data_IF_543013372474
#
_entry.id   IF_543013372474
#
_cell.length_a   1.000
_cell.length_b   1.000
_cell.length_c   1.000
_cell.angle_alpha   90.00
_cell.angle_beta   90.00
_cell.angle_gamma   90.00
#
_symmetry.space_group_name_H-M   'P 1'
#
loop_
_entity.id
_entity.type
_entity.pdbx_description
1 polymer ?
#
# COMPACT_ATOMS: atom_id res chain seq x y z
N UNK A 1 -27.52 -10.27 9.96
CA UNK A 1 -26.61 -9.32 9.24
C UNK A 1 -26.64 -8.70 8.46
N UNK A 2 -26.16 -7.69 8.33
CA UNK A 2 -26.15 -6.12 7.81
C UNK A 2 -26.43 -6.73 6.14
N UNK A 3 -26.96 -5.82 5.53
CA UNK A 3 -27.06 -6.15 4.09
C UNK A 3 -25.32 -5.59 3.77
N UNK A 4 -24.52 -5.18 3.43
CA UNK A 4 -23.49 -5.10 3.13
C UNK A 4 -22.56 -6.32 3.48
N UNK A 5 -22.46 -7.04 4.97
CA UNK A 5 -21.93 -8.18 4.77
C UNK A 5 -22.80 -9.50 3.40
N UNK A 6 -23.63 -9.54 3.42
CA UNK A 6 -24.65 -10.16 2.38
C UNK A 6 -23.89 -10.10 1.13
N UNK A 7 -23.49 -8.72 1.02
CA UNK A 7 -23.09 -7.95 -0.60
C UNK A 7 -21.87 -8.19 -1.07
N UNK A 8 -20.67 -8.54 -0.03
CA UNK A 8 -19.32 -9.01 -0.28
C UNK A 8 -19.29 -10.33 -0.13
N UNK A 9 -20.15 -10.99 0.54
CA UNK A 9 -20.24 -12.14 0.01
C UNK A 9 -21.18 -13.00 -1.35
N UNK A 10 -21.71 -11.89 -1.84
CA UNK A 10 -22.36 -12.54 -2.87
C UNK A 10 -20.75 -11.87 -4.34
N UNK A 11 -20.11 -10.57 -3.91
CA UNK A 11 -19.14 -10.25 -4.70
C UNK A 11 -18.06 -11.03 -4.89
N UNK A 12 -17.60 -11.83 -3.28
CA UNK A 12 -16.74 -12.62 -3.30
C UNK A 12 -17.23 -14.09 -4.24
N UNK A 13 -18.69 -14.59 -4.32
CA UNK A 13 -18.78 -15.78 -4.70
C UNK A 13 -18.82 -15.18 -6.53
N UNK A 14 -19.07 -14.14 -6.95
CA UNK A 14 -18.98 -13.47 -8.16
C UNK A 14 -17.81 -13.71 -8.66
N UNK A 15 -16.87 -13.10 -8.08
CA UNK A 15 -15.25 -13.43 -8.62
C UNK A 15 -14.57 -14.79 -8.36
N UNK A 16 -15.11 -15.41 -7.64
CA UNK A 16 -14.68 -17.04 -7.51
C UNK A 16 -15.08 -17.62 -9.06
N UNK A 17 -16.56 -17.51 -8.79
CA UNK A 17 -17.10 -17.96 -10.21
C UNK A 17 -16.47 -17.54 -11.71
N UNK A 18 -16.41 -16.35 -11.85
CA UNK A 18 -15.31 -16.01 -12.58
C UNK A 18 -13.96 -16.17 -12.69
N UNK A 19 -13.35 -16.19 -11.59
CA UNK A 19 -11.61 -16.30 -11.75
C UNK A 19 -11.74 -18.04 -11.69
N UNK A 20 -12.36 -18.90 -11.22
CA UNK A 20 -12.74 -20.47 -11.55
C UNK A 20 -12.76 -20.45 -12.83
N UNK A 21 -13.92 -20.12 -13.79
CA UNK A 21 -14.18 -20.63 -14.67
C UNK A 21 -13.28 -19.52 -15.80
N UNK A 22 -12.34 -19.04 -15.50
CA UNK A 22 -11.53 -18.38 -16.60
C UNK A 22 -12.33 -17.50 -17.29
N UNK A 23 -13.25 -16.73 -16.78
CA UNK A 23 -14.35 -16.19 -17.83
C UNK A 23 -13.86 -14.47 -18.13
N UNK A 24 -14.10 -14.08 -19.60
CA UNK A 24 -13.33 -13.05 -19.66
C UNK A 24 -14.42 -11.90 -18.78
N UNK A 25 -14.08 -11.01 -18.61
CA UNK A 25 -14.60 -9.89 -17.81
C UNK A 25 -15.67 -9.01 -18.53
N UNK A 26 -15.93 -9.60 -19.78
CA UNK A 26 -17.60 -9.17 -20.11
C UNK A 26 -18.73 -10.23 -19.86
N UNK A 27 -18.21 -11.34 -19.39
CA UNK A 27 -18.72 -12.44 -19.05
C UNK A 27 -19.57 -12.21 -17.11
N UNK A 28 -18.61 -11.07 -16.52
CA UNK A 28 -18.82 -11.11 -15.25
C UNK A 28 -20.15 -10.44 -14.87
N UNK A 29 -21.42 -9.62 -15.71
CA UNK A 29 -22.29 -9.04 -15.49
C UNK A 29 -23.48 -10.24 -15.65
N UNK A 30 -23.10 -11.51 -15.96
CA UNK A 30 -24.04 -12.62 -15.82
C UNK A 30 -23.79 -13.37 -14.69
N UNK A 31 -22.80 -13.50 -14.22
CA UNK A 31 -22.25 -14.11 -13.21
C UNK A 31 -22.78 -13.31 -12.04
N UNK A 32 -22.58 -12.50 -11.69
CA UNK A 32 -23.47 -11.29 -10.44
C UNK A 32 -24.53 -11.46 -10.98
N UNK A 33 -25.51 -11.13 -11.74
CA UNK A 33 -27.05 -11.05 -12.36
C UNK A 33 -27.52 -12.78 -11.47
N UNK A 34 -27.35 -13.98 -11.73
CA UNK A 34 -27.42 -15.10 -11.34
C UNK A 34 -27.13 -15.02 -9.72
N UNK A 35 -25.76 -14.69 -8.98
CA UNK A 35 -25.61 -14.65 -7.44
C UNK A 35 -26.19 -13.64 -7.06
N UNK A 36 -26.20 -12.77 -7.21
CA UNK A 36 -28.01 -11.73 -6.76
C UNK A 36 -29.11 -12.71 -6.72
N UNK A 37 -29.62 -13.27 -7.92
CA UNK A 37 -31.37 -13.55 -8.01
C UNK A 37 -31.37 -15.01 -6.79
N UNK A 38 -29.71 -15.57 -6.94
CA UNK A 38 -29.73 -16.85 -6.17
C UNK A 38 -29.86 -16.60 -4.10
N UNK A 39 -28.52 -16.06 -4.13
CA UNK A 39 -28.45 -15.53 -2.81
C UNK A 39 -29.03 -14.39 -2.56
N UNK A 40 -29.03 -12.95 -3.42
CA UNK A 40 -29.71 -11.52 -2.96
C UNK A 40 -30.87 -11.27 -2.48
N UNK A 41 -31.40 -12.61 -2.22
CA UNK A 41 -33.14 -12.19 -1.92
C UNK A 41 -33.52 -10.91 -0.65
N UNK A 42 -32.70 -10.76 0.06
CA UNK A 42 -32.35 -9.71 0.99
C UNK A 42 -31.74 -8.27 0.91
N UNK A 43 -31.14 -8.17 -0.68
CA UNK A 43 -30.46 -7.59 -0.96
C UNK A 43 -31.48 -5.83 -1.83
N UNK A 44 -31.75 -5.34 -1.23
CA UNK A 44 -33.09 -4.20 -1.79
C UNK A 44 -32.20 -3.29 -2.67
N UNK A 45 -30.81 -3.21 -3.02
CA UNK A 45 -29.38 -2.50 -3.71
C UNK A 45 -28.57 -3.43 -3.83
N UNK A 46 -28.26 -3.44 -5.68
CA UNK A 46 -27.10 -4.12 -5.34
C UNK A 46 -25.83 -3.15 -5.66
N UNK A 47 -26.35 -2.01 -5.82
CA UNK A 47 -24.95 -1.00 -6.49
C UNK A 47 -24.02 -1.02 -5.63
N UNK A 48 -23.91 -1.46 -3.96
CA UNK A 48 -22.70 -2.08 -3.37
C UNK A 48 -21.96 -2.92 -3.50
N UNK A 49 -22.60 -4.11 -3.84
CA UNK A 49 -21.84 -5.40 -4.87
C UNK A 49 -21.57 -5.22 -6.07
N UNK A 50 -21.98 -4.33 -6.65
CA UNK A 50 -21.91 -4.15 -8.48
C UNK A 50 -20.99 -3.38 -8.39
N UNK A 51 -20.61 -2.00 -7.22
CA UNK A 51 -19.23 -1.34 -7.10
C UNK A 51 -17.94 -2.45 -6.66
N UNK A 52 -18.21 -3.05 -5.93
CA UNK A 52 -17.10 -4.06 -5.42
C UNK A 52 -16.45 -5.07 -6.66
N UNK A 53 -17.11 -5.47 -7.21
CA UNK A 53 -16.69 -6.06 -8.15
C UNK A 53 -16.49 -5.87 -9.14
N UNK A 54 -17.11 -4.97 -10.22
CA UNK A 54 -16.50 -3.64 -11.00
C UNK A 54 -15.11 -3.12 -11.02
N UNK A 55 -15.72 -2.78 -9.62
CA UNK A 55 -13.64 -1.99 -8.67
C UNK A 55 -12.78 -2.77 -9.03
N UNK A 56 -13.18 -3.92 -8.54
CA UNK A 56 -12.20 -4.78 -8.09
C UNK A 56 -11.46 -5.27 -9.85
N UNK A 57 -12.51 -5.55 -10.74
CA UNK A 57 -11.90 -6.09 -12.12
C UNK A 57 -11.41 -4.84 -12.96
N UNK A 58 -11.82 -3.92 -12.68
CA UNK A 58 -11.09 -2.48 -13.07
C UNK A 58 -9.17 -2.21 -12.54
N UNK A 59 -9.55 -2.60 -11.35
CA UNK A 59 -8.18 -2.33 -10.56
C UNK A 59 -6.82 -3.54 -10.22
N UNK A 60 -7.73 -4.19 -10.81
CA UNK A 60 -7.05 -5.76 -10.79
C UNK A 60 -5.74 -5.86 -10.95
N UNK A 61 -4.86 -4.93 -12.06
CA UNK A 61 -3.59 -4.85 -12.72
C UNK A 61 -2.70 -3.82 -11.38
N UNK A 62 -3.53 -3.33 -10.68
CA UNK A 62 -3.25 -2.74 -9.46
C UNK A 62 -2.85 -3.58 -8.09
N UNK A 63 -4.07 -4.54 -8.19
CA UNK A 63 -4.24 -4.98 -6.74
C UNK A 63 -3.39 -6.32 -6.22
N UNK A 64 -3.38 -6.84 -8.01
CA UNK A 64 -2.81 -7.84 -8.07
C UNK A 64 -1.01 -7.97 -7.69
N UNK A 65 -0.19 -6.93 -8.14
CA UNK A 65 1.08 -7.33 -7.72
C UNK A 65 0.77 -6.62 -6.00
N UNK A 66 0.39 -5.72 -5.70
CA UNK A 66 -0.22 -5.49 -4.09
C UNK A 66 -0.07 -6.91 -2.97
N UNK A 67 -0.92 -8.07 -3.83
CA UNK A 67 -0.64 -9.08 -2.91
C UNK A 67 0.46 -9.85 -3.54
N UNK A 68 1.30 -9.96 -4.43
CA UNK A 68 2.54 -10.09 -4.95
C UNK A 68 3.10 -10.12 -3.94
N UNK A 69 3.41 -8.67 -3.57
CA UNK A 69 4.58 -8.22 -2.40
C UNK A 69 4.15 -8.05 -1.15
N UNK A 70 2.91 -8.45 -0.89
CA UNK A 70 2.98 -8.35 0.60
C UNK A 70 2.74 -9.86 0.66
N UNK A 71 2.76 -11.07 -0.41
CA UNK A 71 2.79 -12.52 0.27
C UNK A 71 4.45 -13.04 -0.69
N UNK A 72 5.45 -12.89 -0.48
CA UNK A 72 6.42 -12.76 -1.71
C UNK A 72 6.68 -14.17 -1.44
N UNK A 73 6.17 -15.11 -0.17
CA UNK A 73 6.58 -16.68 -0.32
C UNK A 73 5.48 -17.46 -1.41
N UNK A 74 3.99 -16.84 -1.71
CA UNK A 74 3.06 -17.01 -2.46
C UNK A 74 2.69 -16.15 -3.60
N UNK A 75 3.36 -17.08 -4.85
CA UNK A 75 3.01 -16.61 -6.02
C UNK A 75 1.08 -16.36 -6.19
N UNK A 76 0.68 -15.41 -7.13
CA UNK A 76 -0.35 -15.38 -6.93
C UNK A 76 -1.51 -16.30 -7.40
N UNK A 77 -0.54 -17.55 -8.48
CA UNK A 77 -1.32 -18.71 -8.85
C UNK A 77 -1.32 -19.98 -7.53
N UNK A 78 -0.80 -19.39 -6.78
CA UNK A 78 -0.17 -20.42 -6.02
C UNK A 78 -1.25 -20.33 -4.33
N UNK A 79 -1.76 -19.24 -4.61
CA UNK A 79 -2.82 -18.75 -3.40
C UNK A 79 -4.26 -19.50 -3.98
N UNK A 80 -5.00 -19.89 -3.09
CA UNK A 80 -6.14 -20.46 -3.48
C UNK A 80 -6.93 -19.18 -4.58
N UNK A 81 -8.15 -19.67 -4.80
CA UNK A 81 -8.88 -19.06 -5.59
C UNK A 81 -9.91 -17.99 -4.46
N UNK A 82 -10.00 -18.98 -3.57
CA UNK A 82 -11.13 -18.21 -2.38
C UNK A 82 -10.04 -16.97 -1.75
N UNK A 83 -9.13 -17.53 -1.21
CA UNK A 83 -8.38 -16.41 -0.78
C UNK A 83 -7.75 -15.05 -1.74
N UNK A 84 -7.30 -15.57 -2.88
CA UNK A 84 -6.93 -14.90 -3.86
C UNK A 84 -8.30 -13.44 -3.98
N UNK A 85 -9.23 -13.72 -4.22
CA UNK A 85 -10.44 -12.96 -4.41
C UNK A 85 -10.91 -12.27 -3.09
N UNK A 86 -10.77 -13.07 -2.12
CA UNK A 86 -10.78 -12.36 -0.79
C UNK A 86 -10.26 -11.12 -0.24
N UNK A 87 -8.50 -11.80 -0.70
CA UNK A 87 -7.41 -10.50 -0.86
C UNK A 87 -7.74 -9.42 -1.55
N UNK A 88 -8.66 -9.47 -3.04
CA UNK A 88 -8.75 -8.62 -3.72
C UNK A 88 -10.01 -7.82 -3.44
N UNK A 89 -10.58 -8.26 -2.64
CA UNK A 89 -11.51 -7.81 -2.18
C UNK A 89 -11.34 -6.89 -1.14
N UNK A 90 -10.95 -7.24 -0.11
CA UNK A 90 -10.38 -6.36 1.44
C UNK A 90 -9.36 -5.49 0.94
N UNK A 91 -7.76 -5.82 -0.12
CA UNK A 91 -7.55 -4.57 -0.74
C UNK A 91 -8.24 -3.25 -1.18
N UNK A 92 -8.83 -4.02 -2.52
CA UNK A 92 -10.13 -2.76 -2.97
C UNK A 92 -10.35 -1.83 -2.06
N UNK A 93 -11.25 -2.23 -1.09
CA UNK A 93 -12.51 -1.77 0.13
C UNK A 93 -11.41 -0.82 0.73
N UNK A 94 -9.55 -1.26 0.83
CA UNK A 94 -8.46 -0.49 1.60
C UNK A 94 -8.19 0.69 0.91
N UNK A 95 -7.93 0.03 -0.03
CA UNK A 95 -7.39 1.19 -1.23
C UNK A 95 -8.38 2.22 -1.80
N UNK A 96 -9.99 1.85 -2.82
CA UNK A 96 -10.40 2.64 -3.29
C UNK A 96 -11.55 2.35 -2.45
N UNK A 97 -12.21 2.16 -1.02
CA UNK A 97 -13.43 2.23 -0.66
C UNK A 97 -13.60 3.66 0.17
N UNK A 98 -15.00 4.08 0.65
CA UNK A 98 -15.12 5.44 1.49
C UNK A 98 -14.84 4.81 2.49
N UNK A 99 -14.23 5.91 3.41
CA UNK A 99 -14.58 5.71 4.91
C UNK A 99 -15.53 5.41 5.35
N UNK A 100 -16.58 6.49 4.78
CA UNK A 100 -18.24 6.31 5.26
C UNK A 100 -18.84 4.85 5.00
N UNK A 101 -18.93 3.80 4.16
CA UNK A 101 -18.98 2.92 3.36
C UNK A 101 -18.46 1.68 4.82
N UNK A 102 -17.15 1.72 4.61
CA UNK A 102 -16.58 0.92 6.50
C UNK A 102 -14.97 1.19 6.37
N UNK A 103 -14.95 1.50 7.83
CA UNK A 103 -13.47 2.37 8.09
C UNK A 103 -12.67 0.90 7.69
N UNK A 104 -11.29 1.35 7.38
CA UNK A 104 -10.24 0.49 7.03
C UNK A 104 -10.13 -1.25 7.97
N UNK A 105 -10.36 -0.57 8.84
CA UNK A 105 -10.49 -2.08 10.27
C UNK A 105 -11.30 -2.80 9.73
N UNK A 106 -12.72 -1.92 9.60
CA UNK A 106 -13.72 -3.15 9.44
C UNK A 106 -13.88 -4.04 7.79
N UNK A 107 -13.21 -3.33 7.09
CA UNK A 107 -12.83 -3.77 5.86
C UNK A 107 -11.81 -4.83 5.85
N UNK A 108 -10.81 -4.63 6.82
CA UNK A 108 -10.48 -5.84 7.03
C UNK A 108 -10.83 -7.16 7.78
N UNK A 109 -11.42 -6.65 9.12
CA UNK A 109 -12.12 -7.83 9.51
C UNK A 109 -13.74 -8.76 9.00
N UNK A 110 -13.96 -8.23 7.79
CA UNK A 110 -15.02 -8.61 6.97
C UNK A 110 -14.53 -9.54 5.76
N UNK A 111 -13.32 -8.84 5.53
CA UNK A 111 -12.46 -9.95 4.77
C UNK A 111 -11.94 -10.73 5.51
N UNK A 112 -11.34 -10.97 6.33
CA UNK A 112 -10.89 -12.23 7.45
C UNK A 112 -12.14 -12.85 7.59
N UNK A 113 -13.58 -12.64 8.20
CA UNK A 113 -14.48 -13.19 8.33
C UNK A 113 -14.87 -13.95 7.02
N UNK A 114 -15.15 -13.75 5.60
CA UNK A 114 -15.20 -14.08 4.48
C UNK A 114 -14.33 -15.20 4.40
N UNK A 115 -12.63 -14.90 4.40
CA UNK A 115 -12.24 -16.02 4.30
C UNK A 115 -12.11 -17.10 5.48
N UNK A 116 -12.96 -16.84 6.50
CA UNK A 116 -12.60 -17.78 7.23
C UNK A 116 -14.02 -18.88 6.60
N UNK A 117 -15.55 -18.22 6.26
CA UNK A 117 -16.43 -18.66 5.84
C UNK A 117 -16.50 -19.81 4.92
N UNK A 118 -15.38 -19.21 4.03
CA UNK A 118 -15.45 -19.91 2.69
C UNK A 118 -13.89 -20.70 2.32
N UNK A 119 -13.26 -20.78 3.41
CA UNK A 119 -11.48 -21.47 3.10
C UNK A 119 -11.31 -22.04 5.01
N UNK A 120 -11.92 -21.48 5.75
CA UNK A 120 -11.67 -22.44 7.07
C UNK A 120 -10.36 -21.14 7.57
N UNK A 121 -10.22 -21.43 8.82
CA UNK A 121 -9.58 -20.87 10.05
C UNK A 121 -8.40 -20.82 9.35
N UNK A 122 -7.60 -21.01 8.50
CA UNK A 122 -6.23 -21.06 7.83
C UNK A 122 -6.10 -19.89 7.08
N UNK A 123 -7.50 -19.95 6.11
CA UNK A 123 -7.42 -18.94 5.41
C UNK A 123 -7.84 -17.63 5.99
N UNK A 124 -8.75 -17.45 7.11
CA UNK A 124 -8.41 -16.00 8.05
C UNK A 124 -7.26 -15.73 8.63
N UNK A 125 -6.50 -16.66 9.15
CA UNK A 125 -5.51 -16.00 9.60
C UNK A 125 -4.25 -15.72 8.33
N UNK A 126 -3.85 -16.31 6.90
CA UNK A 126 -3.50 -16.05 6.12
C UNK A 126 -3.56 -14.63 5.33
N UNK A 127 -5.26 -14.24 5.25
CA UNK A 127 -5.56 -13.18 4.91
C UNK A 127 -5.53 -12.11 5.80
N UNK A 128 -5.31 -12.09 7.23
CA UNK A 128 -5.39 -11.00 8.16
C UNK A 128 -3.88 -10.98 8.14
N UNK A 129 -2.76 -11.56 7.78
CA UNK A 129 -1.57 -11.27 7.77
C UNK A 129 -1.38 -10.92 6.36
N UNK A 130 -1.73 -11.36 5.37
CA UNK A 130 -1.19 -10.09 4.32
C UNK A 130 -2.20 -8.75 4.24
N UNK A 131 -3.41 -8.64 4.60
CA UNK A 131 -4.17 -7.41 4.98
C UNK A 131 -3.50 -6.43 5.70
N UNK A 132 -2.95 -7.02 7.43
CA UNK A 132 -2.22 -6.58 7.81
C UNK A 132 -1.66 -5.51 7.70
N UNK A 133 -0.28 -6.65 6.90
CA UNK A 133 0.99 -5.73 5.93
C UNK A 133 0.50 -4.91 5.21
N UNK A 134 -0.23 -4.88 3.87
CA UNK A 134 -0.95 -3.60 3.29
C UNK A 134 -1.34 -2.36 4.30
N UNK A 135 -2.19 -2.62 5.00
CA UNK A 135 -2.39 -1.91 6.06
C UNK A 135 -1.14 -0.80 6.56
N UNK A 136 -0.28 -1.71 6.95
CA UNK A 136 0.41 -0.89 7.33
C UNK A 136 1.56 0.17 6.73
N UNK A 137 1.42 -0.84 4.97
CA UNK A 137 2.93 -0.16 4.02
C UNK A 137 1.86 1.26 3.68
N UNK A 138 0.44 1.03 3.68
CA UNK A 138 -0.20 2.45 3.47
C UNK A 138 -0.31 3.34 4.85
N UNK A 139 0.28 3.43 5.52
CA UNK A 139 0.65 4.42 6.23
C UNK A 139 -0.58 4.35 7.74
N UNK A 140 -0.78 3.63 8.13
CA UNK A 140 -1.67 3.76 9.10
C UNK A 140 -2.87 4.91 9.28
N UNK A 141 -3.80 5.23 8.64
CA UNK A 141 -4.82 6.23 8.45
C UNK A 141 -4.97 6.96 9.75
N UNK A 142 -4.85 6.12 10.96
CA UNK A 142 -5.32 6.93 12.53
C UNK A 142 -3.98 7.17 13.13
N UNK A 143 -2.88 7.62 12.60
CA UNK A 143 -1.69 8.09 13.64
C UNK A 143 -0.96 8.95 13.40
N UNK A 144 -0.87 9.54 11.87
CA UNK A 144 -0.01 10.64 11.30
C UNK A 144 -0.52 10.96 10.12
N UNK A 145 -1.73 11.33 9.58
CA UNK A 145 -2.63 12.28 9.06
C UNK A 145 -2.49 14.15 8.70
N UNK A 146 -1.76 14.29 10.17
CA UNK A 146 -1.24 16.18 9.87
C UNK A 146 0.03 15.72 9.32
N UNK A 147 1.17 15.39 9.34
CA UNK A 147 2.08 15.53 8.23
C UNK A 147 2.77 15.25 7.09
N UNK A 148 3.16 15.94 6.81
CA UNK A 148 3.49 16.44 4.98
C UNK A 148 4.31 15.01 4.29
N UNK A 149 4.76 14.17 5.62
CA UNK A 149 5.43 13.10 5.34
C UNK A 149 4.61 11.82 4.93
N UNK A 150 3.61 12.16 5.58
CA UNK A 150 2.86 10.83 5.57
C UNK A 150 1.89 10.61 3.86
N UNK A 151 1.72 12.27 3.26
CA UNK A 151 1.15 12.32 2.02
C UNK A 151 2.28 11.86 1.15
N UNK A 152 3.73 12.00 1.24
CA UNK A 152 4.73 11.80 -0.04
C UNK A 152 4.96 10.57 0.36
N UNK A 153 4.84 9.52 1.27
CA UNK A 153 4.37 8.10 1.47
C UNK A 153 3.72 7.18 0.57
N UNK A 154 2.37 7.69 1.14
CA UNK A 154 1.42 7.51 0.03
C UNK A 154 1.38 7.69 -1.12
N UNK A 155 1.93 8.44 -2.04
CA UNK A 155 2.20 8.91 -3.58
C UNK A 155 3.67 8.10 -3.65
N UNK A 156 4.50 7.83 -3.07
CA UNK A 156 5.79 6.46 -3.30
C UNK A 156 5.31 5.40 -3.36
N UNK A 157 4.43 4.87 -2.38
CA UNK A 157 4.22 3.29 -2.59
C UNK A 157 2.80 3.27 -3.24
N UNK A 158 2.01 3.82 -3.76
CA UNK A 158 1.08 3.46 -4.82
C UNK A 158 1.45 3.84 -6.25
N UNK A 159 2.54 4.55 -6.98
CA UNK A 159 3.57 4.11 -8.36
C UNK A 159 2.48 5.44 -9.28
N UNK A 160 1.75 6.04 -8.65
CA UNK A 160 0.30 7.19 -9.17
C UNK A 160 1.66 8.26 -9.69
N UNK A 161 2.05 8.53 -10.99
CA UNK A 161 2.62 9.72 -11.74
C UNK A 161 1.29 10.00 -12.25
N UNK A 162 0.82 11.42 -11.24
CA UNK A 162 -0.63 12.34 -11.76
C UNK A 162 0.78 13.12 -12.95
N UNK A 163 -0.32 13.24 -14.14
CA UNK A 163 0.36 13.96 -14.79
C UNK A 163 -0.18 15.46 -14.92
N UNK A 164 -0.35 15.80 -13.56
CA UNK A 164 -0.79 17.31 -13.87
C UNK A 164 0.48 18.50 -13.96
N UNK A 165 0.21 19.27 -14.53
CA UNK A 165 1.64 20.34 -15.24
C UNK A 165 1.89 21.45 -14.03
N UNK A 166 0.80 21.57 -12.95
CA UNK A 166 1.20 22.26 -11.77
C UNK A 166 2.31 21.58 -10.92
N UNK A 167 2.30 20.48 -10.73
CA UNK A 167 2.73 19.61 -9.82
C UNK A 167 4.07 19.76 -9.82
N UNK A 168 4.51 19.70 -11.36
CA UNK A 168 6.09 19.21 -12.32
C UNK A 168 6.78 20.77 -11.84
N UNK A 169 6.33 21.83 -11.66
CA UNK A 169 6.75 23.46 -11.44
C UNK A 169 7.64 23.54 -9.89
N UNK A 170 6.68 22.66 -8.90
CA UNK A 170 6.80 22.60 -7.08
C UNK A 170 7.88 21.43 -7.14
N UNK A 171 7.67 20.78 -7.79
CA UNK A 171 9.01 19.42 -8.01
C UNK A 171 10.32 19.61 -8.55
N UNK A 172 10.14 20.72 -9.34
CA UNK A 172 11.60 20.86 -10.13
C UNK A 172 12.19 22.13 -8.93
N UNK A 173 11.68 22.92 -8.68
CA UNK A 173 11.75 23.75 -7.30
C UNK A 173 12.47 23.43 -6.19
N UNK A 174 11.32 22.45 -5.68
CA UNK A 174 11.93 21.81 -4.30
C UNK A 174 13.32 20.77 -4.64
N UNK A 175 13.55 20.11 -5.64
CA UNK A 175 14.27 19.59 -5.98
C UNK A 175 16.31 20.27 -6.30
N UNK A 176 15.69 21.45 -6.57
CA UNK A 176 16.91 22.15 -7.14
C UNK A 176 17.45 23.08 -5.51
N UNK A 177 16.39 23.03 -4.41
CA UNK A 177 16.66 23.65 -2.76
C UNK A 177 17.09 22.84 -2.36
N UNK A 178 17.11 21.67 -2.93
CA UNK A 178 17.31 20.45 -1.66
C UNK A 178 18.88 20.09 -2.07
N UNK A 179 19.29 20.00 -3.57
CA UNK A 179 20.72 19.96 -4.08
C UNK A 179 21.39 21.31 -3.80
N UNK A 180 20.95 22.30 -3.57
CA UNK A 180 22.01 23.49 -2.87
C UNK A 180 22.20 22.80 -1.77
N UNK A 181 21.16 22.99 -0.57
CA UNK A 181 21.52 22.58 0.70
C UNK A 181 22.46 21.30 0.82
N UNK A 182 22.15 20.18 0.23
CA UNK A 182 23.16 19.14 -0.08
C UNK A 182 24.74 19.71 -0.21
N UNK A 183 24.79 20.54 -1.00
CA UNK A 183 26.22 21.06 -1.59
C UNK A 183 26.52 22.16 -0.58
N UNK A 184 25.82 22.82 -0.14
CA UNK A 184 26.30 23.47 0.93
C UNK A 184 26.89 22.80 2.27
N UNK A 185 26.17 22.23 2.45
CA UNK A 185 26.69 21.05 4.14
C UNK A 185 27.59 20.25 3.58
N UNK A 186 28.09 20.03 2.26
CA UNK A 186 29.16 19.18 2.02
C UNK A 186 30.43 20.17 2.00
N UNK A 187 30.62 21.64 1.63
CA UNK A 187 31.70 22.34 1.47
C UNK A 187 31.67 22.46 2.50
N UNK A 188 30.88 23.12 4.02
CA UNK A 188 30.83 23.38 5.02
C UNK A 188 31.71 22.13 6.24
N UNK A 189 31.74 20.72 5.54
CA UNK A 189 32.46 19.50 6.07
C UNK A 189 33.29 19.13 5.71
N UNK A 190 33.95 19.79 4.29
CA UNK A 190 35.30 19.76 4.08
C UNK A 190 36.54 20.61 4.71
N UNK A 191 35.69 22.18 4.99
CA UNK A 191 36.33 23.33 5.28
C UNK A 191 37.05 23.10 6.60
N UNK A 192 35.99 22.21 7.55
CA UNK A 192 36.02 22.18 8.85
C UNK A 192 36.78 21.03 9.11
N UNK A 193 37.04 19.94 8.15
CA UNK A 193 38.16 18.64 8.16
C UNK A 193 39.67 19.54 7.71
N UNK A 194 39.75 19.98 6.68
CA UNK A 194 41.12 20.85 6.22
C UNK A 194 41.54 21.85 7.51
N UNK A 195 40.60 22.24 8.23
CA UNK A 195 40.98 23.46 9.67
C UNK A 195 41.50 22.16 10.77
N UNK A 196 40.78 20.99 10.93
CA UNK A 196 41.21 20.13 11.95
C UNK A 196 42.56 19.68 11.60
N UNK A 197 42.94 19.64 9.85
CA UNK A 197 44.26 19.01 9.65
C UNK A 197 45.07 19.58 9.77
N UNK A 198 45.19 21.06 9.65
CA UNK A 198 45.86 22.26 10.22
C UNK A 198 46.26 22.05 11.54
N UNK A 199 45.20 22.37 12.19
CA UNK A 199 45.54 22.36 13.94
C UNK A 199 46.86 21.01 13.72
N UNK A 200 45.87 19.83 13.52
CA UNK A 200 46.69 18.75 14.29
C UNK A 200 48.39 18.55 13.76
N UNK A 201 48.40 19.63 12.44
CA UNK A 201 49.92 19.74 11.91
C UNK A 201 51.13 20.48 12.85
N UNK A 202 50.00 21.88 12.98
CA UNK A 202 50.49 23.13 14.27
C UNK A 202 51.05 22.49 15.38
N UNK A 203 50.21 21.62 15.78
CA UNK A 203 50.41 20.75 17.21
C UNK A 203 51.44 19.86 17.25
N UNK A 204 51.55 19.45 15.91
CA UNK A 204 53.03 18.13 16.22
C UNK A 204 54.10 18.74 15.46
N UNK A 205 54.53 20.17 15.40
CA UNK A 205 55.48 20.87 14.96
C UNK A 205 56.06 21.39 16.10
N UNK A 206 55.09 21.70 17.42
CA UNK A 206 55.06 22.49 18.70
C UNK A 206 56.06 21.35 19.43
N UNK A 207 55.14 20.23 19.34
CA UNK A 207 55.68 19.53 20.07
C UNK A 207 57.06 18.46 19.93
N UNK A 208 57.50 19.32 18.10
CA UNK A 208 59.40 18.54 17.87
C UNK A 208 59.91 19.60 18.19
N UNK A 209 59.38 21.18 18.08
CA UNK A 209 60.35 21.99 18.95
C UNK A 209 60.59 21.76 20.75
N UNK A 210 59.86 21.68 21.01
CA UNK A 210 59.84 21.77 22.74
C UNK A 210 60.34 20.45 22.91
N UNK A 211 60.78 18.94 22.30
CA UNK A 211 61.57 18.14 22.62
C UNK A 211 63.18 18.66 22.00
N UNK A 212 63.43 19.24 21.38
CA UNK A 212 64.74 20.10 20.79
C UNK A 212 65.31 20.98 21.71
N UNK A 213 64.92 21.24 22.81
CA UNK A 213 65.61 22.18 23.69
C UNK A 213 65.51 21.65 24.79
N UNK A 214 65.48 20.72 25.20
CA UNK A 214 65.48 19.32 26.72
C UNK A 214 67.02 18.19 25.69
N UNK A 215 67.86 18.57 24.87
CA UNK A 215 69.39 18.07 24.71
C UNK A 215 70.28 19.36 24.73
#
# INVERSE_FOLDING_TARGET
MGSRHLSRSIAMQSLYEWDFNNVSDKGMEAILRNNLKEFGSNVDDDSFTRKLVFGILEKREIIDPIIEKCAPEWPLAQITIVDRNVLRLGIYELMFGSYDEAPPKVAINEAIELAKAFGGESSGRFVNGVLGTVYREMGEPMKEDSTEDGKIRREKVLGVETDDPKKKATKKTKKAVVQEEKKAKKEKKDDGKKAKKVVKKVKKEEKRIDASDKE
#
